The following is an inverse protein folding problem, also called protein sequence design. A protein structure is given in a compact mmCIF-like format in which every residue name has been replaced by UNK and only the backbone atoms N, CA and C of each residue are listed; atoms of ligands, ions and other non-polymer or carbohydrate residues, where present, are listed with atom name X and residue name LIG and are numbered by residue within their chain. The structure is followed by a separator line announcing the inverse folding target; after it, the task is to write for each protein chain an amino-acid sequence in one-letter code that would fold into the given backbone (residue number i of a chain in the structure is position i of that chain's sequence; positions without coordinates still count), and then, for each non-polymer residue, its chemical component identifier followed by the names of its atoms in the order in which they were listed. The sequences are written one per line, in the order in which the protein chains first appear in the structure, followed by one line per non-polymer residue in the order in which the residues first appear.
data_IF_840116013717
#
_entry.id   IF_840116013717
#
_cell.length_a   1.000
_cell.length_b   1.000
_cell.length_c   1.000
_cell.angle_alpha   90.00
_cell.angle_beta   90.00
_cell.angle_gamma   90.00
#
_symmetry.space_group_name_H-M   'P 1'
#
loop_
_entity.id
_entity.type
_entity.pdbx_description
1 polymer ?
#
# COMPACT_ATOMS: atom_id res chain seq x y z
N UNK A 1 36.20 33.38 -13.01
CA UNK A 1 35.09 31.96 -13.39
C UNK A 1 34.41 31.67 -12.37
N UNK A 2 32.90 31.64 -13.35
CA UNK A 2 31.64 31.30 -13.73
C UNK A 2 31.25 30.72 -11.98
N UNK A 3 30.18 31.86 -11.14
CA UNK A 3 28.67 32.10 -11.69
C UNK A 3 27.60 30.96 -12.23
N UNK A 4 27.79 30.02 -10.99
CA UNK A 4 26.69 28.96 -10.82
C UNK A 4 25.98 28.92 -9.70
N UNK A 5 25.71 29.35 -8.93
CA UNK A 5 25.51 29.27 -7.57
C UNK A 5 24.01 30.46 -7.14
N UNK A 6 23.56 31.01 -8.26
CA UNK A 6 22.32 32.42 -7.92
C UNK A 6 21.06 32.21 -8.68
N UNK A 7 20.58 31.23 -8.81
CA UNK A 7 19.30 30.99 -9.67
C UNK A 7 18.14 29.94 -8.94
N UNK A 8 18.60 28.98 -8.33
CA UNK A 8 17.73 28.76 -7.59
C UNK A 8 16.73 28.93 -6.11
N UNK A 9 15.77 29.64 -6.68
CA UNK A 9 14.74 30.55 -5.60
C UNK A 9 13.82 29.22 -5.08
N UNK A 10 14.56 27.98 -5.29
CA UNK A 10 13.63 27.38 -4.66
C UNK A 10 14.85 26.68 -3.14
N UNK A 11 16.03 26.30 -3.58
CA UNK A 11 17.20 26.48 -2.50
C UNK A 11 16.90 27.18 -1.74
N UNK A 12 16.82 28.32 -2.29
CA UNK A 12 16.83 29.58 -0.89
C UNK A 12 15.43 29.69 -0.09
N UNK A 13 14.74 28.81 -0.62
CA UNK A 13 13.15 29.03 0.27
C UNK A 13 13.18 27.93 0.94
N UNK A 14 13.69 26.29 0.49
CA UNK A 14 14.23 25.41 1.33
C UNK A 14 15.18 26.14 2.70
N UNK A 15 16.04 26.54 1.82
CA UNK A 15 17.04 26.78 2.92
C UNK A 15 16.55 27.66 4.07
N UNK A 16 15.44 28.52 3.56
CA UNK A 16 14.64 29.79 4.87
C UNK A 16 13.83 29.16 5.13
N UNK A 17 12.80 28.11 4.64
CA UNK A 17 11.83 27.25 5.46
C UNK A 17 12.55 26.32 6.28
N UNK A 18 13.92 26.06 5.92
CA UNK A 18 14.52 24.86 7.04
C UNK A 18 15.41 25.62 8.14
N UNK A 19 15.64 26.87 7.94
CA UNK A 19 16.01 27.74 9.50
C UNK A 19 15.37 28.93 10.14
N UNK A 20 14.10 28.82 9.70
CA UNK A 20 13.53 30.13 10.71
C UNK A 20 12.57 29.06 11.34
N UNK A 21 13.06 27.73 11.94
CA UNK A 21 12.28 27.00 13.40
C UNK A 21 12.93 26.83 13.91
N UNK A 22 12.84 26.88 15.69
CA UNK A 22 13.89 27.00 16.54
C UNK A 22 14.43 25.62 17.31
N UNK A 23 14.09 24.23 16.55
CA UNK A 23 14.35 23.13 17.38
C UNK A 23 14.62 22.31 15.83
N UNK A 24 15.31 22.19 15.92
CA UNK A 24 16.29 21.11 14.37
C UNK A 24 16.44 20.06 15.43
N UNK A 25 16.76 19.54 16.82
CA UNK A 25 16.88 18.34 17.34
C UNK A 25 15.67 17.58 17.51
N UNK A 26 14.16 18.08 17.12
CA UNK A 26 12.73 17.35 17.15
C UNK A 26 12.83 17.20 16.10
N UNK A 27 13.04 17.62 14.70
CA UNK A 27 12.94 17.65 13.58
C UNK A 27 13.74 16.48 13.08
N UNK A 28 14.82 16.11 13.78
CA UNK A 28 15.68 14.90 13.39
C UNK A 28 15.39 13.77 14.17
N UNK A 29 15.16 14.12 15.01
CA UNK A 29 14.62 12.98 16.01
C UNK A 29 13.19 12.44 15.37
N UNK A 30 12.04 12.89 14.71
CA UNK A 30 11.17 13.01 14.50
C UNK A 30 10.82 12.25 12.82
N UNK A 31 12.28 12.23 12.04
CA UNK A 31 12.54 11.63 10.66
C UNK A 31 13.03 10.62 11.10
N UNK A 32 13.89 10.12 12.08
CA UNK A 32 14.51 9.13 12.40
C UNK A 32 13.38 8.23 12.88
N UNK A 33 12.32 8.45 13.35
CA UNK A 33 11.12 7.62 13.88
C UNK A 33 10.35 7.03 12.85
N UNK A 34 9.83 8.31 12.01
CA UNK A 34 9.92 7.91 10.98
C UNK A 34 10.37 7.08 9.82
N UNK A 35 11.46 6.86 9.90
CA UNK A 35 11.96 5.65 8.64
C UNK A 35 12.09 4.77 9.98
N UNK A 36 12.45 4.57 11.00
CA UNK A 36 12.37 3.20 11.64
C UNK A 36 11.21 2.56 11.58
N UNK A 37 9.68 3.32 11.31
CA UNK A 37 8.40 2.84 11.75
C UNK A 37 7.90 2.15 9.73
N UNK A 38 8.33 2.90 9.16
CA UNK A 38 8.85 2.22 7.55
C UNK A 38 9.51 1.01 7.24
N UNK A 39 10.57 1.21 8.16
CA UNK A 39 11.37 0.14 7.88
C UNK A 39 10.90 -1.15 8.90
N UNK A 40 10.29 -1.43 9.91
CA UNK A 40 9.90 -1.95 10.24
C UNK A 40 8.63 -2.71 9.79
N UNK A 41 7.90 -1.60 9.43
CA UNK A 41 6.45 -2.20 8.53
C UNK A 41 6.71 -3.04 7.23
N UNK A 42 8.01 -2.45 6.67
CA UNK A 42 8.23 -3.03 5.40
C UNK A 42 8.45 -4.30 5.37
N UNK A 43 9.77 -4.42 6.64
CA UNK A 43 10.25 -5.82 6.84
C UNK A 43 9.14 -6.69 7.42
N UNK A 44 8.04 -6.47 8.06
CA UNK A 44 7.39 -7.03 8.65
C UNK A 44 6.54 -7.87 7.39
N UNK A 45 6.20 -6.98 6.89
CA UNK A 45 5.18 -7.19 5.58
C UNK A 45 6.43 -8.59 4.47
N UNK A 46 7.26 -8.06 4.56
CA UNK A 46 8.60 -8.67 3.77
C UNK A 46 8.95 -10.02 4.59
N UNK A 47 8.73 -10.40 5.24
CA UNK A 47 9.13 -11.84 6.85
C UNK A 47 7.54 -12.42 5.84
N UNK A 48 6.31 -11.79 6.51
CA UNK A 48 5.23 -12.80 6.06
C UNK A 48 5.29 -13.14 4.75
N UNK A 49 5.55 -12.17 3.43
CA UNK A 49 5.36 -12.49 2.43
C UNK A 49 6.37 -13.96 1.69
N UNK A 50 7.53 -13.80 2.62
CA UNK A 50 8.86 -14.62 2.40
C UNK A 50 8.06 -15.73 2.80
N UNK A 51 8.03 -15.94 4.06
CA UNK A 51 7.32 -17.01 4.63
C UNK A 51 6.25 -17.88 4.47
N UNK A 52 5.22 -17.35 3.49
CA UNK A 52 4.06 -17.34 2.63
C UNK A 52 4.46 -18.15 1.21
N UNK A 53 5.29 -17.37 1.02
CA UNK A 53 6.06 -18.51 -0.41
C UNK A 53 6.93 -19.78 -0.23
N UNK A 54 7.42 -19.69 1.26
CA UNK A 54 8.20 -21.04 1.78
C UNK A 54 7.74 -22.20 2.42
N UNK A 55 6.37 -21.85 2.69
CA UNK A 55 5.07 -22.64 3.09
C UNK A 55 4.48 -23.48 1.63
N UNK A 56 4.15 -22.36 0.91
CA UNK A 56 3.65 -22.82 -0.50
C UNK A 56 4.61 -23.82 -1.01
N UNK A 57 5.86 -23.24 -1.28
CA UNK A 57 6.69 -24.54 -1.82
C UNK A 57 6.90 -25.28 -0.99
N UNK A 58 6.91 -25.57 0.23
CA UNK A 58 7.19 -26.83 1.34
C UNK A 58 6.08 -27.52 1.65
N UNK A 59 4.87 -27.27 1.78
CA UNK A 59 3.48 -27.65 1.98
C UNK A 59 2.42 -27.88 1.20
N UNK A 60 2.70 -27.05 -0.07
CA UNK A 60 1.75 -26.74 -1.00
C UNK A 60 1.37 -27.84 -1.66
N UNK A 61 2.26 -29.20 -1.40
CA UNK A 61 1.55 -30.52 -2.45
C UNK A 61 0.54 -31.20 -1.11
N UNK A 62 0.85 -30.95 0.22
CA UNK A 62 -0.10 -31.30 1.08
C UNK A 62 -1.44 -31.32 1.00
N UNK A 63 -2.33 -30.23 0.48
CA UNK A 63 -3.15 -29.49 0.29
C UNK A 63 -3.54 -28.39 -0.86
N UNK A 64 -4.80 -28.77 -1.23
CA UNK A 64 -5.09 -27.45 -1.74
C UNK A 64 -5.69 -25.96 -0.53
N UNK A 65 -5.93 -26.30 0.38
CA UNK A 65 -6.34 -25.54 1.29
C UNK A 65 -5.08 -24.39 1.64
N UNK A 66 -3.66 -25.44 2.11
CA UNK A 66 -2.95 -24.53 2.42
C UNK A 66 -2.32 -23.95 1.30
N UNK A 67 -1.97 -24.10 0.19
CA UNK A 67 -1.56 -23.54 -0.64
C UNK A 67 -2.43 -22.64 -1.53
N UNK A 68 -3.77 -22.32 -1.09
CA UNK A 68 -4.83 -21.12 -1.14
C UNK A 68 -4.54 -20.17 -0.33
N UNK A 69 -4.41 -20.33 1.07
CA UNK A 69 -4.29 -19.79 2.23
C UNK A 69 -2.70 -19.12 1.99
N UNK A 70 -1.81 -19.56 1.60
CA UNK A 70 -0.61 -18.66 1.34
C UNK A 70 -0.74 -18.38 0.53
N UNK A 71 -1.25 -18.46 -1.09
CA UNK A 71 -1.28 -17.37 -2.22
C UNK A 71 -1.91 -15.91 -1.62
N UNK A 72 -3.59 -16.41 -1.12
CA UNK A 72 -4.18 -14.96 -0.29
C UNK A 72 -2.86 -14.39 0.94
N UNK A 73 -2.48 -15.11 1.48
CA UNK A 73 -1.32 -14.62 2.56
C UNK A 73 -0.06 -13.29 1.69
N UNK A 74 0.29 -14.06 0.49
CA UNK A 74 1.06 -13.17 -0.48
C UNK A 74 0.44 -12.21 -1.39
N UNK A 75 -0.70 -12.34 -1.70
CA UNK A 75 -1.45 -11.15 -2.58
C UNK A 75 -1.97 -10.13 -1.29
N UNK A 76 -2.05 -10.08 -0.28
CA UNK A 76 -2.64 -9.58 1.38
C UNK A 76 -1.26 -8.92 1.44
N UNK A 77 -0.13 -9.32 1.45
CA UNK A 77 0.80 -8.63 1.73
C UNK A 77 1.35 -7.93 0.98
N UNK A 78 1.49 -8.26 -0.40
CA UNK A 78 1.68 -7.71 -1.97
C UNK A 78 1.01 -6.46 -2.01
N UNK A 79 0.21 -6.29 -1.56
CA UNK A 79 -1.17 -5.17 -1.57
C UNK A 79 -0.46 -4.18 -0.24
N UNK A 80 -0.32 -4.32 0.66
CA UNK A 80 0.25 -3.59 1.49
C UNK A 80 1.05 -2.62 1.55
N UNK A 81 2.28 -3.83 0.60
CA UNK A 81 3.45 -3.40 0.57
C UNK A 81 3.71 -2.10 -0.66
N UNK A 82 2.97 -2.37 -1.81
CA UNK A 82 2.69 -2.11 -3.44
C UNK A 82 2.29 -0.62 -3.11
N UNK A 83 0.96 -0.77 -2.12
CA UNK A 83 0.48 0.47 -1.74
C UNK A 83 1.43 1.43 -1.15
N UNK A 84 2.33 1.35 -0.47
CA UNK A 84 2.86 2.15 0.11
C UNK A 84 4.03 2.19 -1.01
N UNK A 85 5.07 1.65 -1.61
CA UNK A 85 5.50 1.78 -2.46
C UNK A 85 4.95 2.55 -3.73
N UNK A 86 4.06 2.57 -4.43
CA UNK A 86 3.15 3.47 -5.32
C UNK A 86 3.05 4.69 -4.51
N UNK A 87 2.75 4.79 -3.64
CA UNK A 87 2.96 6.37 -3.07
C UNK A 87 3.33 6.90 -2.56
N UNK A 88 4.66 6.69 -2.36
CA UNK A 88 6.10 6.75 -2.25
C UNK A 88 6.38 7.57 -3.54
N UNK A 89 6.01 6.52 -4.70
CA UNK A 89 6.77 6.97 -5.99
C UNK A 89 5.70 8.37 -6.72
N UNK A 90 4.20 8.53 -6.38
CA UNK A 90 3.24 9.23 -6.89
C UNK A 90 3.69 10.53 -5.90
N UNK A 91 3.57 10.85 -5.02
CA UNK A 91 3.08 11.64 -3.94
C UNK A 91 4.05 11.46 -2.41
N UNK A 92 5.09 11.62 -2.62
CA UNK A 92 6.03 11.47 -1.66
C UNK A 92 5.49 12.60 -0.38
N UNK A 93 5.30 13.58 -0.78
CA UNK A 93 4.29 14.61 0.54
C UNK A 93 3.07 14.09 1.45
N UNK A 94 2.68 13.29 0.58
CA UNK A 94 1.23 12.64 1.19
C UNK A 94 1.89 11.12 2.00
N UNK A 95 3.14 10.66 1.94
CA UNK A 95 3.64 9.18 2.79
C UNK A 95 3.64 9.78 4.60
N UNK A 96 3.06 8.72 4.80
CA UNK A 96 2.85 8.46 5.99
C UNK A 96 2.72 6.76 6.48
N UNK A 97 3.48 6.63 7.62
CA UNK A 97 3.36 4.95 8.07
C UNK A 97 1.86 4.52 8.14
N UNK A 98 0.93 4.71 8.16
CA UNK A 98 -0.43 5.27 7.78
C UNK A 98 -0.77 4.77 5.95
N UNK A 99 0.43 5.14 4.98
CA UNK A 99 0.41 4.77 3.63
C UNK A 99 0.19 2.73 3.67
N UNK A 100 0.55 2.52 4.21
CA UNK A 100 0.52 0.81 4.11
C UNK A 100 -0.96 0.17 4.45
N UNK A 101 -1.99 1.15 4.26
CA UNK A 101 -3.00 0.92 5.08
C UNK A 101 -3.59 -0.16 6.04
N UNK A 102 -2.14 -0.47 7.04
CA UNK A 102 -2.42 -1.30 8.21
C UNK A 102 -3.35 -0.64 9.23
N UNK A 103 -3.65 0.38 9.10
CA UNK A 103 -4.12 1.34 9.88
C UNK A 103 -5.64 1.34 9.48
N UNK A 104 -6.23 -0.08 10.19
CA UNK A 104 -7.75 0.08 9.57
C UNK A 104 -8.35 -0.22 10.84
N UNK A 105 -9.63 0.08 10.43
CA UNK A 105 -10.70 -0.12 11.63
C UNK A 105 -10.77 -1.46 12.46
N UNK A 106 -10.72 -1.47 14.17
CA UNK A 106 -11.31 -2.72 14.64
C UNK A 106 -12.20 -3.80 13.87
N UNK A 107 -12.74 -3.01 12.92
CA UNK A 107 -14.39 -3.66 12.01
C UNK A 107 -13.62 -4.46 11.35
N UNK A 108 -12.70 -3.88 10.52
CA UNK A 108 -11.52 -4.39 9.79
C UNK A 108 -11.10 -5.98 9.77
N UNK A 109 -10.11 -5.54 10.84
CA UNK A 109 -9.55 -6.80 11.60
C UNK A 109 -10.61 -7.79 12.16
N UNK A 110 -11.45 -7.61 13.12
CA UNK A 110 -12.43 -8.11 13.23
C UNK A 110 -13.11 -9.32 12.17
N UNK A 111 -13.70 -8.76 10.75
CA UNK A 111 -13.76 -9.40 9.62
C UNK A 111 -12.35 -10.14 8.79
N UNK A 112 -11.34 -10.02 8.64
CA UNK A 112 -10.03 -10.15 8.52
C UNK A 112 -9.90 -11.78 9.71
N UNK A 113 -10.25 -11.63 10.31
CA UNK A 113 -10.19 -12.69 11.81
C UNK A 113 -11.23 -13.95 11.37
N UNK A 114 -12.33 -13.19 11.10
CA UNK A 114 -13.57 -14.46 10.82
C UNK A 114 -13.40 -14.86 9.62
N UNK A 115 -12.79 -14.03 8.29
CA UNK A 115 -12.64 -14.69 7.07
C UNK A 115 -11.31 -15.87 7.04
N UNK A 116 -10.36 -16.06 7.91
CA UNK A 116 -9.43 -16.80 8.57
C UNK A 116 -10.18 -17.90 9.09
N UNK A 117 -10.69 -18.22 10.09
CA UNK A 117 -11.84 -18.74 10.95
C UNK A 117 -12.77 -19.68 9.85
N UNK A 118 -13.39 -18.47 9.31
CA UNK A 118 -14.79 -19.52 8.21
C UNK A 118 -13.38 -20.54 7.21
N UNK A 119 -12.45 -19.64 6.82
CA UNK A 119 -11.65 -20.84 5.69
C UNK A 119 -11.43 -21.62 6.15
N UNK A 120 -10.65 -21.79 7.73
CA UNK A 120 -9.93 -22.79 8.14
C UNK A 120 -11.17 -24.19 8.53
N UNK A 121 -12.02 -23.59 9.43
CA UNK A 121 -13.46 -24.44 9.49
C UNK A 121 -13.99 -24.95 8.44
N UNK A 122 -14.41 -24.25 7.20
CA UNK A 122 -14.69 -24.50 6.10
C UNK A 122 -13.52 -26.13 5.37
N UNK A 123 -12.16 -25.72 5.43
CA UNK A 123 -10.99 -26.77 4.74
C UNK A 123 -11.48 -27.85 5.82
N UNK A 124 -11.91 -27.73 6.96
CA UNK A 124 -11.86 -28.51 7.94
C UNK A 124 -13.13 -29.73 8.06
N UNK A 125 -14.10 -28.98 7.96
CA UNK A 125 -15.44 -29.69 7.85
C UNK A 125 -15.93 -30.08 6.28
N UNK A 126 -15.82 -29.40 5.56
CA UNK A 126 -16.07 -29.74 4.08
C UNK A 126 -14.77 -29.59 2.96
N UNK A 127 -14.15 -30.15 3.21
CA UNK A 127 -12.60 -30.30 2.55
C UNK A 127 -12.76 -30.74 0.83
N UNK A 128 -14.13 -30.89 0.47
CA UNK A 128 -14.48 -31.52 -1.14
C UNK A 128 -15.00 -30.35 -1.38
N UNK A 129 -15.29 -28.80 -0.77
CA UNK A 129 -15.95 -27.57 -1.35
C UNK A 129 -14.22 -26.95 -2.14
N UNK A 130 -12.86 -27.18 -1.59
CA UNK A 130 -11.63 -26.59 -1.96
C UNK A 130 -11.78 -26.75 -3.74
N UNK A 131 -12.00 -25.99 -4.61
CA UNK A 131 -11.98 -26.14 -5.68
C UNK A 131 -11.06 -25.20 -6.32
N UNK A 132 -10.23 -25.76 -7.19
CA UNK A 132 -9.55 -24.83 -8.15
C UNK A 132 -9.56 -23.79 -8.59
N UNK A 133 -11.02 -24.23 -9.18
CA UNK A 133 -11.42 -23.28 -10.28
C UNK A 133 -11.89 -21.63 -9.64
N UNK A 134 -12.64 -21.66 -8.53
CA UNK A 134 -12.67 -21.09 -7.71
C UNK A 134 -11.63 -20.18 -6.95
N UNK A 135 -10.61 -20.79 -6.36
CA UNK A 135 -9.47 -19.93 -6.39
C UNK A 135 -8.99 -19.58 -7.50
N UNK A 136 -8.55 -19.98 -8.46
CA UNK A 136 -7.96 -19.30 -9.64
C UNK A 136 -8.68 -18.26 -10.16
N UNK A 137 -10.09 -18.23 -10.34
CA UNK A 137 -10.86 -16.62 -10.52
C UNK A 137 -10.62 -15.92 -9.34
N UNK A 138 -10.62 -16.04 -8.09
CA UNK A 138 -10.11 -15.32 -7.04
C UNK A 138 -9.10 -14.72 -7.53
N UNK A 139 -7.51 -15.28 -7.30
CA UNK A 139 -6.65 -15.05 -7.96
C UNK A 139 -6.48 -13.90 -8.98
N UNK A 140 -7.29 -14.20 -10.49
CA UNK A 140 -7.67 -13.21 -11.36
C UNK A 140 -8.24 -12.03 -11.07
N UNK A 141 -9.04 -11.96 -9.85
CA UNK A 141 -9.21 -10.98 -9.47
C UNK A 141 -8.77 -10.18 -8.98
N UNK A 142 -7.78 -10.42 -7.96
CA UNK A 142 -6.76 -9.89 -6.77
C UNK A 142 -6.08 -8.98 -7.97
N UNK A 143 -5.54 -9.89 -9.42
CA UNK A 143 -4.45 -9.22 -9.95
C UNK A 143 -5.34 -8.64 -10.80
N UNK A 144 -6.47 -8.65 -10.99
CA UNK A 144 -6.99 -7.07 -11.85
C UNK A 144 -7.33 -6.08 -11.28
N UNK A 145 -7.71 -6.44 -9.55
CA UNK A 145 -8.42 -5.28 -8.70
C UNK A 145 -6.81 -4.77 -8.54
N UNK A 146 -5.68 -5.21 -8.54
CA UNK A 146 -4.30 -4.87 -7.91
C UNK A 146 -4.17 -3.84 -9.18
N UNK A 147 -3.82 -4.36 -10.26
CA UNK A 147 -3.40 -3.35 -11.27
C UNK A 147 -4.28 -2.41 -11.72
N UNK A 148 -5.71 -1.98 -11.48
CA UNK A 148 -6.34 -1.08 -11.30
C UNK A 148 -6.31 -0.08 -10.93
N UNK A 149 -5.83 -0.63 -9.70
CA UNK A 149 -5.63 0.37 -8.01
C UNK A 149 -4.43 0.80 -8.24
N UNK A 150 -3.27 0.43 -8.86
CA UNK A 150 -1.96 0.82 -8.93
C UNK A 150 -2.08 1.85 -10.30
N UNK A 151 -2.77 1.89 -11.09
CA UNK A 151 -3.12 2.61 -12.38
C UNK A 151 -3.68 3.77 -12.14
N UNK A 152 -4.86 3.72 -11.19
CA UNK A 152 -5.42 4.75 -10.49
C UNK A 152 -4.02 5.57 -9.65
N UNK A 153 -3.62 4.68 -8.80
CA UNK A 153 -2.54 6.18 -8.05
C UNK A 153 -1.83 6.28 -9.66
N UNK A 154 -1.21 6.05 -10.30
CA UNK A 154 0.06 6.49 -11.46
C UNK A 154 -0.75 7.81 -12.41
N UNK A 155 -1.94 7.72 -12.94
CA UNK A 155 -3.14 8.70 -13.12
C UNK A 155 -3.73 10.27 -12.46
N UNK A 156 -3.78 9.75 -11.08
CA UNK A 156 -4.52 10.42 -9.98
C UNK A 156 -3.05 11.31 -9.76
N UNK A 157 -1.51 10.57 -9.45
CA UNK A 157 -0.37 11.12 -8.54
C UNK A 157 -0.44 12.17 -7.37
N UNK A 158 -0.40 13.48 -8.06
CA UNK A 158 -0.25 14.85 -6.79
C UNK A 158 -1.71 14.30 -6.49
N UNK A 159 -2.76 14.50 -7.14
CA UNK A 159 -4.42 14.32 -6.86
C UNK A 159 -4.52 12.95 -5.97
N UNK A 160 -3.87 12.04 -5.83
CA UNK A 160 -4.15 10.78 -4.90
C UNK A 160 -4.13 11.18 -3.73
N UNK A 161 -4.95 11.22 -2.54
CA UNK A 161 -5.02 11.63 -1.35
C UNK A 161 -5.53 10.15 -1.14
N UNK A 162 -5.09 9.87 0.05
CA UNK A 162 -5.33 8.25 0.52
C UNK A 162 -6.75 9.05 1.77
N UNK A 163 -6.58 10.14 2.61
CA UNK A 163 -7.46 11.15 2.96
C UNK A 163 -8.48 11.95 1.73
N UNK A 164 -9.63 12.23 2.29
CA UNK A 164 -10.57 13.30 1.20
C UNK A 164 -10.05 14.44 1.23
N UNK A 165 -9.82 15.02 0.63
CA UNK A 165 -8.95 16.25 0.30
C UNK A 165 -10.27 17.11 0.82
N UNK A 166 -10.33 17.78 1.70
CA UNK A 166 -11.47 18.40 2.43
C UNK A 166 -11.21 20.00 1.77
N UNK A 167 -10.44 20.49 1.29
CA UNK A 167 -9.93 21.46 0.52
C UNK A 167 -9.03 21.47 -0.87
N UNK A 168 -9.26 22.21 -1.58
CA UNK A 168 -9.10 22.26 -3.07
C UNK A 168 -7.40 22.71 -3.00
N UNK A 169 -6.41 22.19 -3.05
CA UNK A 169 -5.29 22.55 -3.10
C UNK A 169 -4.81 23.53 -4.58
N UNK A 170 -4.31 24.16 -4.74
CA UNK A 170 -4.18 24.85 -6.02
C UNK A 170 -3.53 24.55 -7.33
N UNK A 171 -2.64 23.11 -6.54
CA UNK A 171 -2.20 22.20 -8.20
C UNK A 171 -2.94 20.88 -8.10
N UNK A 172 -4.44 20.89 -7.12
CA UNK A 172 -5.44 20.03 -7.99
C UNK A 172 -5.97 19.77 -9.15
N UNK A 173 -5.78 19.56 -10.09
CA UNK A 173 -6.46 19.53 -11.23
C UNK A 173 -7.42 18.10 -11.59
N UNK A 174 -8.23 18.22 -11.78
CA UNK A 174 -9.22 17.15 -12.33
C UNK A 174 -8.58 16.15 -13.18
N UNK A 175 -7.75 14.66 -12.63
CA UNK A 175 -7.87 14.11 -13.76
C UNK A 175 -8.86 12.98 -14.25
N UNK A 176 -9.12 13.77 -15.50
CA UNK A 176 -10.24 12.99 -16.02
C UNK A 176 -9.90 12.07 -17.24
N UNK A 177 -8.49 11.53 -17.97
CA UNK A 177 -7.92 11.00 -18.68
C UNK A 177 -7.51 9.29 -18.12
N UNK A 178 -7.35 8.34 -18.83
CA UNK A 178 -7.17 7.25 -18.51
C UNK A 178 -8.21 6.14 -17.39
N UNK A 179 -7.75 5.59 -16.47
CA UNK A 179 -9.02 4.98 -15.72
C UNK A 179 -9.90 5.78 -15.40
N UNK A 180 -9.58 7.08 -14.79
CA UNK A 180 -11.03 8.09 -14.44
C UNK A 180 -11.73 8.38 -15.54
N UNK A 181 -11.98 8.27 -16.33
CA UNK A 181 -12.50 8.33 -17.47
C UNK A 181 -13.60 7.10 -18.00
N UNK A 182 -13.06 6.28 -17.38
CA UNK A 182 -14.02 4.56 -16.88
C UNK A 182 -14.74 4.56 -16.02
N UNK A 183 -14.17 5.06 -14.43
CA UNK A 183 -14.78 5.00 -13.24
C UNK A 183 -14.42 5.70 -12.76
N UNK A 184 -15.24 7.09 -11.67
CA UNK A 184 -15.17 8.15 -11.27
C UNK A 184 -14.46 7.88 -9.89
N UNK A 185 -13.97 6.64 -9.19
CA UNK A 185 -13.83 6.73 -8.10
C UNK A 185 -12.95 4.65 -8.16
N UNK A 186 -12.12 5.28 -9.12
CA UNK A 186 -11.08 3.73 -9.05
C UNK A 186 -10.10 3.36 -8.40
N UNK A 187 -9.61 4.03 -7.03
CA UNK A 187 -8.82 4.00 -5.93
C UNK A 187 -9.37 4.34 -4.61
N UNK A 188 -10.78 4.08 -4.33
CA UNK A 188 -11.37 4.58 -2.96
C UNK A 188 -10.76 3.27 -2.26
N UNK A 189 -10.09 3.60 -0.70
CA UNK A 189 -10.07 2.66 0.16
C UNK A 189 -11.23 1.86 0.44
#
# INVERSE_FOLDING_TARGET
MVSYWSSNLTLKRIWSILWTDHRPHLRMFSLSLLHHLFNIQSFLLGVVNGWSIAFALIYGGSGLHILTFCVYAYFLTLFHFSEFFMTALTNLESLRPDSFLLNHSPAYWTAAMCSWIEFWARAWIFPSLCSLYISSIGILCCIVGELFRKLAMCHASVGFTHQIAVRKHRDHQLCTKGVYSLVRHPGRP
#
